data_IF_090818068403
#
_entry.id   IF_090818068403
#
_cell.length_a   1.000
_cell.length_b   1.000
_cell.length_c   1.000
_cell.angle_alpha   90.00
_cell.angle_beta   90.00
_cell.angle_gamma   90.00
#
_symmetry.space_group_name_H-M   'P 1'
#
loop_
_entity.id
_entity.type
_entity.pdbx_description
1 polymer ?
#
# COMPACT_ATOMS: atom_id res chain seq x y z
N UNK A 1 -9.60 29.09 -11.52
CA UNK A 1 -9.78 27.35 -11.99
C UNK A 1 -10.44 26.71 -10.33
N UNK A 2 -11.28 27.27 -9.75
CA UNK A 2 -11.84 26.48 -8.37
C UNK A 2 -12.97 26.37 -8.51
N UNK A 3 -13.19 24.59 -8.51
CA UNK A 3 -13.84 23.75 -8.55
C UNK A 3 -13.94 22.59 -7.56
N UNK A 4 -13.78 22.94 -6.47
CA UNK A 4 -14.51 21.97 -5.21
C UNK A 4 -14.87 20.43 -6.18
N UNK A 5 -14.57 19.72 -6.50
CA UNK A 5 -15.19 18.38 -6.87
C UNK A 5 -15.63 17.95 -5.49
N UNK A 6 -17.22 17.99 -5.58
CA UNK A 6 -17.87 17.48 -5.32
C UNK A 6 -18.11 15.78 -5.14
N UNK A 7 -17.51 15.18 -5.14
CA UNK A 7 -17.12 13.90 -5.74
C UNK A 7 -17.87 12.76 -4.93
N UNK A 8 -18.94 12.05 -6.05
CA UNK A 8 -20.53 11.70 -5.87
C UNK A 8 -19.75 10.19 -4.96
N UNK A 9 -20.72 10.69 -3.46
CA UNK A 9 -20.82 9.72 -2.52
C UNK A 9 -21.36 8.25 -3.15
N UNK A 10 -21.55 8.05 -4.16
CA UNK A 10 -22.29 6.52 -4.90
C UNK A 10 -21.48 6.37 -5.26
N UNK A 11 -20.01 7.05 -6.02
CA UNK A 11 -19.05 6.28 -6.43
C UNK A 11 -17.91 5.81 -5.61
N UNK A 12 -17.90 6.72 -4.36
CA UNK A 12 -16.96 6.08 -3.34
C UNK A 12 -17.67 4.83 -2.48
N UNK A 13 -18.86 4.62 -2.06
CA UNK A 13 -19.55 3.48 -1.84
C UNK A 13 -19.57 2.52 -2.64
N UNK A 14 -19.84 2.62 -3.90
CA UNK A 14 -19.52 1.52 -5.45
C UNK A 14 -18.33 0.77 -5.38
N UNK A 15 -17.05 2.37 -5.08
CA UNK A 15 -15.63 1.49 -5.20
C UNK A 15 -15.26 0.31 -3.97
N UNK A 16 -15.41 1.22 -2.57
CA UNK A 16 -15.43 0.95 -1.33
C UNK A 16 -15.99 -0.60 -1.72
N UNK A 17 -17.71 -0.90 -1.94
CA UNK A 17 -17.94 -1.89 -2.32
C UNK A 17 -17.22 -3.08 -3.32
N UNK A 18 -16.90 -2.92 -4.10
CA UNK A 18 -15.94 -3.07 -4.98
C UNK A 18 -14.66 -4.00 -4.19
N UNK A 19 -13.73 -3.11 -3.85
CA UNK A 19 -12.22 -3.27 -2.70
C UNK A 19 -12.71 -3.95 -1.59
N UNK A 20 -14.46 -4.08 -0.79
CA UNK A 20 -14.50 -5.02 0.22
C UNK A 20 -15.03 -6.66 -0.54
N UNK A 21 -15.01 -6.91 -1.66
CA UNK A 21 -15.26 -8.33 -2.29
C UNK A 21 -13.80 -9.12 -2.60
N UNK A 22 -12.46 -7.75 -2.82
CA UNK A 22 -11.29 -8.63 -2.49
C UNK A 22 -10.67 -8.96 -1.35
N UNK A 23 -11.53 -8.69 0.14
CA UNK A 23 -10.80 -8.45 1.59
C UNK A 23 -10.15 -10.21 1.41
N UNK A 24 -11.36 -11.07 1.32
CA UNK A 24 -10.81 -12.82 0.84
C UNK A 24 -10.24 -13.25 -0.11
N UNK A 25 -10.50 -12.43 -1.25
CA UNK A 25 -9.15 -12.97 -2.51
C UNK A 25 -7.88 -13.27 -1.85
N UNK A 26 -7.64 -14.73 -2.60
CA UNK A 26 -6.18 -15.09 -2.77
C UNK A 26 -4.74 -14.47 -3.52
N UNK A 27 -5.57 -13.86 -4.80
CA UNK A 27 -5.17 -13.26 -6.21
C UNK A 27 -4.30 -12.36 -6.22
N UNK A 28 -3.13 -11.77 -6.18
CA UNK A 28 -2.37 -10.86 -5.59
C UNK A 28 -3.10 -9.90 -7.03
N UNK A 29 -2.86 -10.10 -7.81
CA UNK A 29 -3.21 -9.41 -9.30
C UNK A 29 -4.55 -8.53 -8.88
N UNK A 30 -5.35 -9.10 -8.98
CA UNK A 30 -6.50 -8.48 -7.97
C UNK A 30 -6.99 -7.69 -6.89
N UNK A 31 -6.20 -8.14 -5.96
CA UNK A 31 -6.00 -7.43 -4.92
C UNK A 31 -4.82 -6.04 -5.22
N UNK A 32 -4.01 -6.28 -5.84
CA UNK A 32 -3.11 -4.62 -5.94
C UNK A 32 -4.25 -3.93 -7.16
N UNK A 33 -4.67 -4.56 -7.85
CA UNK A 33 -5.95 -3.71 -8.79
C UNK A 33 -6.45 -2.86 -7.66
N UNK A 34 -7.08 -3.29 -7.08
CA UNK A 34 -8.45 -3.08 -6.27
C UNK A 34 -7.34 -2.28 -5.18
N UNK A 35 -6.38 -2.23 -4.74
CA UNK A 35 -5.36 -1.25 -4.10
C UNK A 35 -5.48 0.04 -4.42
N UNK A 36 -5.13 0.15 -6.16
CA UNK A 36 -4.69 1.07 -6.72
C UNK A 36 -5.79 2.13 -7.45
N UNK A 37 -7.16 1.64 -7.38
CA UNK A 37 -8.12 2.05 -7.78
C UNK A 37 -8.32 2.61 -6.67
N UNK A 38 -8.88 2.24 -5.21
CA UNK A 38 -8.81 2.62 -4.21
C UNK A 38 -7.76 4.10 -3.55
N UNK A 39 -6.78 4.02 -3.86
CA UNK A 39 -5.83 5.13 -3.44
C UNK A 39 -5.49 6.46 -4.81
N UNK A 40 -6.04 6.10 -5.56
CA UNK A 40 -5.84 6.84 -6.90
C UNK A 40 -7.61 7.63 -6.96
N UNK A 41 -8.72 6.94 -6.72
CA UNK A 41 -9.47 7.68 -5.96
C UNK A 41 -10.06 8.99 -5.20
N UNK A 42 -9.08 7.91 -3.91
CA UNK A 42 -8.95 8.61 -2.80
C UNK A 42 -8.33 9.56 -2.57
N UNK A 43 -6.88 9.83 -3.15
CA UNK A 43 -5.84 10.39 -3.01
C UNK A 43 -6.34 12.09 -3.16
N UNK A 44 -7.03 12.60 -4.02
CA UNK A 44 -7.64 13.73 -4.00
C UNK A 44 -8.89 13.84 -3.16
N UNK A 45 -8.97 12.81 -2.00
CA UNK A 45 -10.11 13.10 -1.01
C UNK A 45 -9.66 12.94 0.51
N UNK A 46 -9.25 13.60 0.96
CA UNK A 46 -9.31 13.28 2.39
C UNK A 46 -11.07 13.00 3.31
N UNK A 47 -11.33 12.22 2.55
CA UNK A 47 -12.51 11.39 3.35
C UNK A 47 -12.43 10.58 4.81
N UNK A 48 -12.23 10.84 5.91
CA UNK A 48 -12.19 9.69 7.43
C UNK A 48 -12.96 8.77 7.26
N UNK A 49 -14.14 8.81 6.58
CA UNK A 49 -15.14 7.48 6.68
C UNK A 49 -14.66 6.35 5.85
N UNK A 50 -14.00 6.79 4.75
CA UNK A 50 -13.98 6.44 3.54
C UNK A 50 -12.49 5.89 3.60
N UNK A 51 -11.53 6.52 4.32
CA UNK A 51 -10.12 5.82 5.00
C UNK A 51 -10.04 5.02 5.91
N UNK A 52 -11.19 4.61 6.90
CA UNK A 52 -11.34 3.98 8.19
C UNK A 52 -11.72 2.50 7.30
N UNK A 53 -12.97 2.80 6.40
CA UNK A 53 -13.09 1.69 5.74
C UNK A 53 -12.14 0.62 4.79
N UNK A 54 -11.46 1.58 4.15
CA UNK A 54 -10.40 1.03 3.51
C UNK A 54 -9.63 0.55 4.35
N UNK A 55 -8.63 0.88 5.11
CA UNK A 55 -7.86 0.54 6.07
C UNK A 55 -8.46 -0.64 6.96
N UNK A 56 -10.04 -0.35 7.01
CA UNK A 56 -10.55 -1.91 8.09
C UNK A 56 -11.07 -2.99 7.21
N UNK A 57 -10.65 -2.61 6.27
CA UNK A 57 -11.21 -4.25 5.62
C UNK A 57 -10.11 -4.06 4.51
N UNK A 58 -8.19 -3.87 4.64
CA UNK A 58 -7.26 -4.17 3.82
C UNK A 58 -7.44 -5.75 3.60
N UNK A 59 -6.94 -6.07 2.48
CA UNK A 59 -7.28 -7.60 2.79
C UNK A 59 -6.09 -8.66 3.15
N UNK A 60 -6.74 -9.63 4.07
CA UNK A 60 -6.05 -10.22 5.19
C UNK A 60 -4.79 -10.85 3.98
N UNK A 61 -4.66 -11.44 3.17
CA UNK A 61 -3.26 -12.60 2.60
C UNK A 61 -2.48 -11.35 2.35
N UNK A 62 -3.05 -10.16 1.85
CA UNK A 62 -1.89 -9.29 1.92
C UNK A 62 -1.04 -8.68 3.05
N UNK A 63 -1.83 -8.46 3.58
CA UNK A 63 -1.02 -8.14 4.93
C UNK A 63 -0.28 -9.47 5.69
N UNK A 64 -0.94 -10.34 5.64
CA UNK A 64 0.10 -11.23 5.85
C UNK A 64 1.52 -11.65 5.14
N UNK A 65 1.67 -11.22 3.58
CA UNK A 65 2.80 -10.91 3.17
C UNK A 65 3.26 -10.14 3.18
N UNK A 66 2.78 -8.54 3.77
CA UNK A 66 3.53 -7.04 4.14
C UNK A 66 3.87 -7.75 5.43
N UNK A 67 3.23 -8.43 6.70
CA UNK A 67 4.08 -8.55 7.74
C UNK A 67 5.50 -9.54 7.58
N UNK A 68 5.04 -11.16 6.85
CA UNK A 68 6.55 -11.57 6.39
C UNK A 68 7.59 -10.73 5.79
N UNK A 69 7.19 -9.79 5.24
CA UNK A 69 8.41 -9.56 4.20
C UNK A 69 8.96 -7.96 5.37
N UNK A 70 7.94 -7.95 6.32
CA UNK A 70 8.48 -6.69 7.00
C UNK A 70 9.31 -7.63 8.43
N UNK A 71 9.50 -8.69 8.59
CA UNK A 71 10.35 -9.85 9.57
C UNK A 71 11.32 -10.26 8.71
N UNK A 72 12.13 -9.47 7.81
CA UNK A 72 12.98 -9.70 6.75
C UNK A 72 12.62 -10.93 5.62
N UNK A 73 11.50 -11.61 5.66
CA UNK A 73 11.47 -12.83 5.00
C UNK A 73 11.40 -12.04 2.98
N UNK A 74 12.46 -12.42 2.50
CA UNK A 74 12.28 -11.94 0.97
C UNK A 74 12.08 -13.12 -0.08
N UNK A 75 11.63 -14.23 0.75
CA UNK A 75 11.17 -15.14 -0.46
C UNK A 75 9.67 -15.25 -0.51
N UNK A 76 8.97 -14.06 -0.49
CA UNK A 76 7.70 -13.87 -0.95
C UNK A 76 7.62 -13.87 -2.20
N UNK A 77 6.69 -14.48 -2.93
CA UNK A 77 6.25 -14.69 -4.08
C UNK A 77 6.06 -12.63 -4.70
N UNK A 78 6.33 -12.61 -5.67
CA UNK A 78 5.92 -11.17 -6.34
C UNK A 78 6.74 -10.26 -5.38
N UNK A 79 7.70 -10.11 -4.18
CA UNK A 79 8.01 -9.59 -3.76
C UNK A 79 8.31 -8.32 -3.49
N UNK A 80 9.08 -7.72 -4.98
CA UNK A 80 9.36 -6.55 -5.77
C UNK A 80 8.00 -5.85 -5.49
N UNK A 81 6.80 -6.14 -6.27
CA UNK A 81 5.77 -5.91 -7.13
C UNK A 81 5.05 -5.15 -5.34
N UNK A 82 4.82 -6.48 -4.56
CA UNK A 82 4.27 -6.40 -2.97
C UNK A 82 4.99 -5.24 -2.38
N UNK A 83 6.18 -4.68 -2.43
CA UNK A 83 7.37 -3.71 -1.75
C UNK A 83 7.00 -2.36 -2.73
N UNK A 84 6.69 -2.46 -4.09
CA UNK A 84 6.70 -1.70 -4.34
C UNK A 84 4.97 -0.57 -4.03
N UNK A 85 4.25 -1.75 -4.34
CA UNK A 85 2.37 -1.57 -3.23
C UNK A 85 2.78 -1.06 -2.10
N UNK A 86 3.52 -1.69 -1.50
CA UNK A 86 3.39 -0.98 0.01
C UNK A 86 3.60 0.54 -0.10
N UNK A 87 4.72 0.97 -0.68
CA UNK A 87 5.76 1.90 -1.37
C UNK A 87 4.10 3.31 -1.77
N UNK A 88 3.58 2.52 -2.43
CA UNK A 88 2.60 3.56 -2.91
C UNK A 88 1.54 3.80 -2.11
N UNK A 89 1.00 3.05 -1.31
CA UNK A 89 0.00 3.02 -0.06
C UNK A 89 0.88 3.94 1.07
N UNK A 90 1.83 3.92 0.88
CA UNK A 90 2.99 4.40 2.32
C UNK A 90 2.75 5.96 1.68
N UNK A 91 2.85 6.36 0.48
CA UNK A 91 2.88 7.55 0.02
C UNK A 91 1.04 8.35 0.45
N UNK A 92 0.31 7.68 0.67
CA UNK A 92 -1.02 7.76 0.63
C UNK A 92 -1.04 8.40 2.10
N UNK A 93 -0.77 7.43 3.18
CA UNK A 93 -0.68 7.40 4.35
C UNK A 93 -0.22 8.84 4.94
N UNK A 94 1.18 9.03 4.05
CA UNK A 94 1.60 10.56 4.66
C UNK A 94 0.94 11.32 4.20
N UNK A 95 0.24 11.34 3.10
CA UNK A 95 -0.59 12.61 2.77
C UNK A 95 -1.56 12.54 3.32
N UNK A 96 -2.10 11.76 4.18
CA UNK A 96 -3.39 11.99 4.54
C UNK A 96 -3.21 11.73 6.55
N UNK A 97 -2.46 12.57 6.67
CA UNK A 97 -1.64 12.69 8.38
C UNK A 97 -2.24 12.39 9.34
N UNK A 98 -3.47 12.56 9.58
CA UNK A 98 -4.63 12.24 10.80
C UNK A 98 -4.82 11.43 10.65
N UNK A 99 -4.64 9.88 10.16
CA UNK A 99 -5.40 8.49 10.13
C UNK A 99 -4.19 7.05 9.86
N UNK A 100 -3.48 6.71 10.20
CA UNK A 100 -2.74 5.71 10.24
C UNK A 100 -1.68 5.21 11.35
N UNK A 101 -2.10 5.52 12.48
CA UNK A 101 -0.85 4.93 13.64
C UNK A 101 -1.68 3.55 13.49
N UNK A 102 -1.73 2.36 12.99
CA UNK A 102 -1.75 1.35 13.42
C UNK A 102 -0.11 0.88 13.51
N UNK A 103 0.05 0.77 15.30
CA UNK A 103 1.25 0.03 15.53
C UNK A 103 1.86 -0.86 14.52
N UNK A 104 1.13 -1.40 13.57
CA UNK A 104 1.55 -2.82 12.93
C UNK A 104 2.36 -2.13 11.37
N UNK A 105 1.34 -1.30 11.06
CA UNK A 105 1.99 -0.75 9.53
C UNK A 105 2.86 -0.17 10.01
N UNK A 106 2.94 1.12 11.20
CA UNK A 106 4.27 1.63 11.70
C UNK A 106 5.80 0.31 11.60
N UNK A 107 5.16 -0.61 12.18
CA UNK A 107 6.45 -1.30 12.27
C UNK A 107 7.20 -2.24 11.15
N UNK A 108 5.31 -2.10 10.09
CA UNK A 108 6.40 -2.91 8.63
C UNK A 108 6.72 -1.56 7.80
N UNK A 109 6.42 0.07 7.95
CA UNK A 109 6.97 0.67 7.17
C UNK A 109 8.38 0.90 7.71
N UNK A 110 8.37 0.72 9.45
CA UNK A 110 10.12 0.96 10.10
C UNK A 110 10.78 -0.26 9.24
N UNK A 111 10.55 -1.37 9.34
CA UNK A 111 11.37 -2.95 8.59
C UNK A 111 12.08 -2.66 7.14
N UNK A 112 10.86 -2.42 6.36
CA UNK A 112 10.53 -2.46 5.05
C UNK A 112 11.30 -1.17 4.58
N UNK A 113 11.03 -0.24 4.97
CA UNK A 113 12.22 1.11 4.94
C UNK A 113 13.59 0.57 5.15
N UNK A 114 14.29 -0.09 6.63
CA UNK A 114 15.52 -0.58 6.84
C UNK A 114 15.92 -1.32 5.38
N UNK A 115 14.94 -2.18 5.05
CA UNK A 115 15.35 -3.14 3.75
C UNK A 115 15.68 -2.43 2.54
N UNK A 116 15.08 -1.38 2.29
CA UNK A 116 15.61 -0.47 1.32
C UNK A 116 16.59 0.67 1.45
N UNK A 117 17.44 0.88 2.34
CA UNK A 117 18.36 1.34 2.79
C UNK A 117 19.87 0.11 2.63
N UNK A 118 19.39 -0.97 2.83
CA UNK A 118 20.20 -2.19 2.70
C UNK A 118 20.52 -2.13 1.38
N UNK A 119 19.48 -2.84 0.66
CA UNK A 119 19.61 -2.27 -0.76
C UNK A 119 20.38 -1.26 -1.37
N UNK A 120 20.63 -0.20 -0.92
CA UNK A 120 20.86 0.65 -1.47
C UNK A 120 22.42 0.55 -1.57
N UNK A 121 22.58 -0.35 0.21
CA UNK A 121 24.33 -0.49 -0.05
C UNK A 121 24.68 -1.46 -0.75
N UNK A 122 23.55 -2.21 -1.04
CA UNK A 122 23.88 -3.94 -2.12
C UNK A 122 24.19 -3.16 -3.45
N UNK A 123 23.21 -2.55 -4.08
CA UNK A 123 23.74 -1.67 -5.59
C UNK A 123 24.89 -0.75 -5.77
N UNK A 124 25.22 -0.19 -4.32
CA UNK A 124 27.08 0.51 -5.06
C UNK A 124 27.84 -0.79 -5.15
N UNK A 125 27.59 -2.02 -4.56
CA UNK A 125 28.45 -3.63 -4.93
C UNK A 125 28.80 -3.72 -6.15
N UNK A 126 28.18 -3.53 -7.47
CA UNK A 126 28.59 -4.87 -8.60
C UNK A 126 28.67 -3.21 -9.63
N UNK A 127 29.84 -2.46 -9.40
CA UNK A 127 30.76 -2.09 -11.11
C UNK A 127 32.19 -2.47 -10.26
N UNK A 128 32.31 -3.37 -10.44
CA UNK A 128 33.81 -4.36 -10.88
C UNK A 128 34.22 -4.40 -11.74
N UNK A 129 34.99 -3.36 -12.36
CA UNK A 129 35.91 -3.79 -14.02
C UNK A 129 35.83 -4.83 -14.71
N UNK A 130 35.17 -4.77 -15.88
CA UNK A 130 35.48 -5.59 -17.01
C UNK A 130 35.39 -4.85 -17.91
N UNK A 131 36.48 -3.48 -18.32
CA UNK A 131 37.48 -3.86 -19.37
C UNK A 131 38.53 -3.12 -19.51
#
# INVERSE_FOLDING_TARGET
MNSSQKFDKKVNESLLKQYCRVENCTEFSIQKEAIRKVISHFTPQSNYDDDYKFIGRFPKHLYKQFKLMSEGNTTVDDYKEKKELFMEKSQYAVTCPKQVSSEIFSKIYHNLGKTSKIESCFNDGFNHDMH
#
